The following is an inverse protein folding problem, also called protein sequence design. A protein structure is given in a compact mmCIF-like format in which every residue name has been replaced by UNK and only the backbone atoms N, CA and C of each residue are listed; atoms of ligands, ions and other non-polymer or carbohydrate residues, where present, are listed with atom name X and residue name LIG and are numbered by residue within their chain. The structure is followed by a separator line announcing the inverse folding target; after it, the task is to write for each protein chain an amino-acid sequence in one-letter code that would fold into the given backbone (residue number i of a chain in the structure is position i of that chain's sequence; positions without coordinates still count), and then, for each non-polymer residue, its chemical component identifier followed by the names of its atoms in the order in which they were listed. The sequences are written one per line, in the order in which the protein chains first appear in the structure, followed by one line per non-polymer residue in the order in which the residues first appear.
data_IF_480607853504
#
_entry.id   IF_480607853504
#
_cell.length_a   1.000
_cell.length_b   1.000
_cell.length_c   1.000
_cell.angle_alpha   90.00
_cell.angle_beta   90.00
_cell.angle_gamma   90.00
#
_symmetry.space_group_name_H-M   'P 1'
#
loop_
_entity.id
_entity.type
_entity.pdbx_description
1 polymer ?
#
# COMPACT_ATOMS: atom_id res chain seq x y z
N UNK A 1 -8.22 3.11 -8.83
CA UNK A 1 -8.41 2.75 -6.67
C UNK A 1 -7.91 2.92 -6.01
N UNK A 2 -7.97 2.71 -4.88
CA UNK A 2 -6.70 2.84 -3.76
C UNK A 2 -5.87 1.55 -3.94
N UNK A 3 -6.23 0.44 -4.18
CA UNK A 3 -5.10 -0.77 -4.28
C UNK A 3 -3.87 -0.04 -5.53
N UNK A 4 -4.56 1.14 -6.61
CA UNK A 4 -3.18 1.31 -7.61
C UNK A 4 -2.11 1.91 -7.04
N UNK A 5 -1.72 2.17 -5.81
CA UNK A 5 -1.07 2.58 -5.06
C UNK A 5 -0.17 1.54 -4.93
N UNK A 6 -0.37 0.45 -4.73
CA UNK A 6 0.47 -0.62 -4.44
C UNK A 6 1.21 -0.64 -5.53
N UNK A 7 0.83 -0.38 -7.06
CA UNK A 7 2.20 -0.30 -8.13
C UNK A 7 2.95 0.44 -8.39
N UNK A 8 3.04 1.38 -7.17
CA UNK A 8 4.06 3.06 -6.92
C UNK A 8 5.57 2.42 -6.45
N UNK A 9 6.16 1.42 -7.64
CA UNK A 9 7.32 0.73 -6.75
C UNK A 9 8.39 1.48 -7.57
N UNK A 10 8.46 2.72 -8.69
CA UNK A 10 9.43 3.27 -9.19
C UNK A 10 10.71 3.38 -8.03
N UNK A 11 11.79 3.07 -8.44
CA UNK A 11 12.91 3.52 -7.38
C UNK A 11 13.22 4.97 -6.83
N UNK A 12 13.48 4.86 -5.66
CA UNK A 12 12.88 6.12 -4.93
C UNK A 12 12.05 7.08 -4.37
N UNK A 13 10.95 6.20 -5.14
CA UNK A 13 9.69 6.63 -4.78
C UNK A 13 8.77 6.14 -3.56
N UNK A 14 8.76 7.02 -2.44
CA UNK A 14 7.67 6.58 -1.20
C UNK A 14 6.18 6.50 -1.79
N UNK A 15 5.30 5.88 -0.91
CA UNK A 15 3.81 6.26 -1.38
C UNK A 15 3.40 5.37 0.23
N UNK A 16 2.23 5.68 0.92
CA UNK A 16 1.66 4.69 1.38
C UNK A 16 0.42 3.48 0.83
N UNK A 17 0.56 2.92 1.60
CA UNK A 17 -0.10 1.62 0.88
C UNK A 17 -1.10 1.53 1.99
N UNK A 18 -2.31 1.14 1.83
CA UNK A 18 -3.24 0.42 2.48
C UNK A 18 -3.29 -1.05 2.95
N UNK A 19 -3.80 -1.44 3.80
CA UNK A 19 -3.52 -2.89 3.92
C UNK A 19 -4.73 -3.65 4.44
N UNK A 20 -4.88 -2.76 5.21
CA UNK A 20 -6.53 -3.24 5.60
C UNK A 20 -7.43 -1.93 5.40
N UNK A 21 -8.85 -1.88 5.06
CA UNK A 21 -9.23 -1.41 4.42
C UNK A 21 -10.81 -2.01 5.69
N UNK A 22 -11.74 -1.01 6.31
CA UNK A 22 -12.97 -1.74 6.46
C UNK A 22 -13.98 -1.96 5.55
N UNK A 23 -14.54 -2.96 5.59
CA UNK A 23 -15.49 -2.91 4.47
C UNK A 23 -17.09 -2.57 4.27
N UNK A 24 -17.40 -1.90 5.33
CA UNK A 24 -18.95 -0.85 5.05
C UNK A 24 -18.76 0.25 6.31
N UNK A 25 -19.52 1.10 6.21
CA UNK A 25 -19.79 2.11 6.97
C UNK A 25 -20.64 2.22 8.23
N UNK A 26 -21.10 1.81 9.01
CA UNK A 26 -21.88 2.99 10.22
C UNK A 26 -20.95 2.63 11.28
N UNK A 27 -19.56 2.54 11.74
CA UNK A 27 -18.77 3.24 12.82
C UNK A 27 -17.70 4.00 12.14
N UNK A 28 -17.52 5.49 13.25
CA UNK A 28 -17.47 6.56 12.92
C UNK A 28 -15.64 6.78 13.38
N UNK A 29 -15.12 5.52 13.32
CA UNK A 29 -13.69 5.10 13.48
C UNK A 29 -13.12 4.13 12.42
N UNK A 30 -13.16 4.11 11.31
CA UNK A 30 -12.77 2.77 10.12
C UNK A 30 -11.19 3.34 10.25
N UNK A 31 -10.10 2.51 11.24
CA UNK A 31 -9.02 2.57 10.64
C UNK A 31 -8.29 1.72 9.52
N UNK A 32 -8.05 2.45 8.95
CA UNK A 32 -7.19 2.01 7.75
C UNK A 32 -5.46 1.46 8.01
N UNK A 33 -4.98 0.44 8.59
CA UNK A 33 -3.63 0.16 8.93
C UNK A 33 -2.93 0.03 7.48
N UNK A 34 -1.86 1.21 7.93
CA UNK A 34 -0.93 1.17 5.86
C UNK A 34 0.30 0.46 6.95
N UNK A 35 1.22 0.84 5.40
CA UNK A 35 2.58 0.84 5.15
C UNK A 35 3.05 1.70 4.04
N UNK A 36 4.05 2.11 4.68
CA UNK A 36 5.43 3.17 4.05
C UNK A 36 6.33 2.64 3.25
N UNK A 37 5.88 2.34 1.80
CA UNK A 37 6.25 1.60 0.77
C UNK A 37 7.49 2.51 -0.11
N UNK A 38 8.90 1.80 -0.22
CA UNK A 38 9.82 2.20 -0.75
C UNK A 38 10.47 1.25 -1.62
N UNK A 39 10.90 1.71 -3.14
CA UNK A 39 11.39 0.77 -3.75
C UNK A 39 12.88 0.96 -4.15
N UNK A 40 13.81 0.32 -4.32
CA UNK A 40 15.05 0.47 -5.00
C UNK A 40 15.03 -0.40 -6.74
N UNK A 41 16.07 -0.76 -7.60
CA UNK A 41 16.22 -1.71 -8.61
C UNK A 41 15.18 -2.97 -8.60
N UNK A 42 15.62 -3.45 -7.84
CA UNK A 42 15.59 -4.93 -7.27
C UNK A 42 14.41 -5.58 -6.57
N UNK A 43 13.98 -4.25 -5.68
CA UNK A 43 12.65 -4.90 -4.12
C UNK A 43 11.97 -3.80 -3.88
N UNK A 44 11.02 -4.14 -3.26
CA UNK A 44 9.95 -3.01 -2.87
C UNK A 44 10.07 -3.73 -1.30
N UNK A 45 10.21 -2.76 -0.44
CA UNK A 45 10.46 -3.18 0.97
C UNK A 45 9.17 -2.21 1.45
N UNK A 46 8.61 -2.86 2.79
CA UNK A 46 7.24 -2.14 3.65
C UNK A 46 8.39 -1.77 4.70
N UNK A 47 8.69 -0.09 5.43
CA UNK A 47 9.71 0.23 5.87
C UNK A 47 9.22 0.45 7.69
N UNK A 48 7.63 0.56 7.51
CA UNK A 48 6.94 0.55 8.89
C UNK A 48 5.77 0.49 8.89
N UNK A 49 4.63 0.69 9.81
CA UNK A 49 3.33 -0.15 9.26
C UNK A 49 2.47 0.94 10.69
N UNK A 50 1.70 1.29 10.33
CA UNK A 50 0.85 2.35 11.49
C UNK A 50 -0.82 2.27 10.72
N UNK A 51 -1.34 3.01 11.62
CA UNK A 51 -3.05 3.34 11.43
C UNK A 51 -3.08 5.16 11.27
N UNK A 52 -3.89 4.97 10.14
CA UNK A 52 -4.14 6.15 9.57
C UNK A 52 -4.69 6.79 9.97
N UNK A 53 -4.43 7.63 10.50
CA UNK A 53 -5.43 8.92 11.66
C UNK A 53 -6.27 9.75 10.54
N UNK A 54 -5.56 9.66 9.55
CA UNK A 54 -6.45 10.89 8.50
C UNK A 54 -6.74 10.26 7.07
N UNK A 55 -7.11 11.37 6.23
CA UNK A 55 -7.57 10.24 4.75
C UNK A 55 -6.29 10.31 4.16
N UNK A 56 -6.05 9.13 3.51
CA UNK A 56 -4.43 8.72 2.61
C UNK A 56 -4.79 9.36 1.30
N UNK A 57 -5.73 9.84 1.04
CA UNK A 57 -5.79 10.48 0.01
C UNK A 57 -5.32 12.48 -0.04
N UNK A 58 -4.72 12.64 1.44
CA UNK A 58 -4.03 14.22 1.30
C UNK A 58 -2.57 14.12 0.92
N UNK A 59 -1.73 15.37 1.31
CA UNK A 59 -0.78 15.25 0.69
C UNK A 59 0.04 14.83 1.79
N UNK A 60 -0.59 15.52 3.23
CA UNK A 60 0.29 15.32 4.59
C UNK A 60 -0.82 14.04 5.22
N UNK A 61 -0.82 12.78 5.34
CA UNK A 61 -1.27 11.48 5.96
C UNK A 61 -0.80 11.61 7.36
N UNK A 62 -1.41 12.18 8.31
CA UNK A 62 -1.17 11.52 9.72
C UNK A 62 -1.11 10.34 9.73
N UNK A 63 -0.27 9.58 10.82
CA UNK A 63 -0.18 8.23 10.79
C UNK A 63 0.75 8.05 12.38
N UNK A 64 -0.38 7.17 12.96
CA UNK A 64 0.29 6.53 14.05
C UNK A 64 0.99 5.15 14.23
N UNK A 65 2.54 5.31 13.67
CA UNK A 65 3.01 4.19 13.71
C UNK A 65 3.24 3.19 14.82
N UNK A 66 3.72 1.99 14.47
CA UNK A 66 3.82 1.14 15.53
C UNK A 66 5.36 0.75 15.73
N UNK A 67 5.29 0.45 17.17
CA UNK A 67 6.88 0.26 17.65
C UNK A 67 7.13 -1.15 17.51
N UNK A 68 8.21 -1.47 17.24
CA UNK A 68 8.51 -3.04 17.25
C UNK A 68 8.30 -3.83 16.42
N UNK A 69 7.80 -3.64 14.80
CA UNK A 69 7.15 -3.74 14.15
C UNK A 69 8.79 -3.84 13.13
N UNK A 70 9.49 -4.92 12.31
CA UNK A 70 10.46 -4.75 11.39
C UNK A 70 9.76 -4.86 10.31
N UNK A 71 10.91 -3.62 9.45
CA UNK A 71 10.38 -3.73 8.16
C UNK A 71 10.34 -5.36 7.43
N UNK A 72 9.90 -5.03 5.91
CA UNK A 72 9.82 -6.35 5.34
C UNK A 72 9.88 -6.02 3.69
N UNK A 73 11.21 -6.97 2.91
CA UNK A 73 11.35 -6.77 1.90
C UNK A 73 10.91 -7.63 0.73
N UNK A 74 10.85 -7.52 -0.17
CA UNK A 74 10.31 -8.64 -1.11
C UNK A 74 11.26 -8.53 -2.59
N UNK A 75 11.53 -9.36 -3.06
CA UNK A 75 12.19 -9.45 -4.78
C UNK A 75 10.91 -8.26 -5.56
N UNK A 76 11.18 -7.92 -6.21
CA UNK A 76 10.72 -6.83 -6.67
C UNK A 76 9.91 -7.93 -8.16
N UNK A 77 10.08 -8.39 -8.66
CA UNK A 77 9.56 -9.46 -9.58
C UNK A 77 8.38 -10.29 -8.89
N UNK A 78 8.64 -10.67 -7.92
CA UNK A 78 7.73 -11.94 -7.18
C UNK A 78 6.23 -10.71 -6.44
N UNK A 79 7.05 -9.29 -6.41
CA UNK A 79 5.86 -8.25 -5.42
C UNK A 79 5.08 -8.30 -6.75
N UNK A 80 5.85 -7.91 -8.03
CA UNK A 80 4.72 -7.46 -9.01
C UNK A 80 3.95 -8.64 -9.61
N UNK A 81 4.28 -9.95 -9.40
CA UNK A 81 4.07 -11.34 -9.86
C UNK A 81 2.22 -11.49 -9.39
N UNK A 82 2.51 -11.53 -7.46
CA UNK A 82 1.52 -11.21 -6.71
C UNK A 82 1.01 -10.60 -6.79
N UNK A 83 1.14 -8.83 -7.23
CA UNK A 83 0.00 -7.93 -7.23
C UNK A 83 -0.55 -7.91 -8.52
N UNK A 84 -0.11 -8.69 -9.88
CA UNK A 84 -0.93 -8.77 -10.55
C UNK A 84 -1.89 -10.22 -10.62
N UNK A 85 -1.19 -11.31 -9.72
CA UNK A 85 -2.09 -12.33 -9.21
C UNK A 85 -3.74 -11.64 -8.92
N UNK A 86 -3.62 -10.79 -7.61
CA UNK A 86 -4.16 -10.36 -6.91
C UNK A 86 -5.61 -9.05 -7.92
N UNK A 87 -4.71 -8.82 -8.89
CA UNK A 87 -5.75 -7.96 -9.78
C UNK A 87 -6.63 -8.89 -10.84
N UNK A 88 -6.07 -9.94 -11.02
CA UNK A 88 -6.74 -10.73 -11.54
C UNK A 88 -8.53 -11.31 -10.60
N UNK A 89 -7.88 -11.88 -9.67
CA UNK A 89 -8.92 -11.97 -8.57
C UNK A 89 -9.75 -11.35 -8.30
N UNK A 90 -9.58 -9.97 -8.63
CA UNK A 90 -10.66 -8.86 -7.75
C UNK A 90 -11.47 -8.06 -8.97
N UNK A 91 -10.12 -8.33 -10.63
CA UNK A 91 -11.18 -8.56 -11.21
C UNK A 91 -10.94 -6.47 -12.34
N UNK A 92 -9.76 -6.09 -11.81
CA UNK A 92 -8.83 -4.89 -11.63
C UNK A 92 -8.71 -4.59 -13.15
N UNK A 93 -9.40 -3.28 -13.94
CA UNK A 93 -8.73 -3.14 -15.09
C UNK A 93 -7.86 -1.91 -15.07
N UNK A 94 -6.60 -1.94 -15.39
CA UNK A 94 -5.59 -0.19 -15.63
C UNK A 94 -5.92 0.37 -16.61
N UNK A 95 -6.39 1.29 -17.20
CA UNK A 95 -6.68 1.92 -18.37
C UNK A 95 -5.30 2.11 -18.72
N UNK A 96 -4.33 1.78 -18.38
CA UNK A 96 -3.08 2.49 -18.57
C UNK A 96 -2.45 1.30 -20.02
N UNK A 97 -3.87 0.17 -20.27
CA UNK A 97 -3.07 -0.42 -21.52
C UNK A 97 -4.09 -0.73 -22.11
N UNK A 98 -3.80 0.10 -23.22
CA UNK A 98 -4.45 -0.10 -24.36
C UNK A 98 -3.73 0.19 -25.48
#
# INVERSE_FOLDING_TARGET
MIWDRSYSTAPGWKTLIPLLVCSEDLDFGCAVVVTEQVADQDRVHWQRFGVLLTRIDRPESDVDWFEGVPPVSFEREEFMNALDSFRKIIGLKLDWYD
#
